data_IF_643809918765
#
_entry.id   IF_643809918765
#
_cell.length_a   1.000
_cell.length_b   1.000
_cell.length_c   1.000
_cell.angle_alpha   90.00
_cell.angle_beta   90.00
_cell.angle_gamma   90.00
#
_symmetry.space_group_name_H-M   'P 1'
#
loop_
_entity.id
_entity.type
_entity.pdbx_description
1 polymer ?
#
# COMPACT_ATOMS: atom_id res chain seq x y z
N UNK A 1 8.30 8.11 17.58
CA UNK A 1 9.62 8.80 16.79
C UNK A 1 10.04 8.03 16.39
N UNK A 2 10.99 7.88 15.15
CA UNK A 2 12.17 6.96 14.97
C UNK A 2 13.69 7.94 14.49
N UNK A 3 14.73 7.34 15.24
CA UNK A 3 15.64 8.64 15.06
C UNK A 3 16.80 7.21 14.00
N UNK A 4 17.38 8.00 12.99
CA UNK A 4 18.00 6.85 11.93
C UNK A 4 19.03 8.09 11.80
N UNK A 5 20.36 7.50 11.30
CA UNK A 5 21.52 7.98 10.60
C UNK A 5 21.61 7.63 9.24
N UNK A 6 21.47 8.47 7.92
CA UNK A 6 22.46 8.32 6.80
C UNK A 6 23.80 9.66 6.51
N UNK A 7 24.61 8.62 6.13
CA UNK A 7 25.89 9.08 6.26
C UNK A 7 25.96 9.78 7.50
N UNK A 8 26.36 10.73 7.73
CA UNK A 8 26.88 11.70 8.66
C UNK A 8 25.76 12.55 9.34
N UNK A 9 24.49 12.15 8.70
CA UNK A 9 23.50 13.18 9.39
C UNK A 9 22.38 12.11 10.06
N UNK A 10 22.26 13.01 11.12
CA UNK A 10 20.97 12.21 11.97
C UNK A 10 19.45 12.74 11.26
N UNK A 11 18.76 12.05 11.50
CA UNK A 11 17.22 12.17 10.54
C UNK A 11 15.68 11.49 12.20
N UNK A 12 14.98 12.73 12.57
CA UNK A 12 13.98 11.82 13.10
C UNK A 12 12.52 11.89 12.15
N UNK A 13 11.94 10.18 12.08
CA UNK A 13 10.99 10.21 11.70
C UNK A 13 9.47 10.32 12.11
N UNK A 14 8.59 11.35 12.22
CA UNK A 14 7.64 11.26 13.52
C UNK A 14 6.46 10.57 12.97
N UNK A 15 5.88 8.88 13.02
CA UNK A 15 4.79 8.69 12.28
C UNK A 15 3.74 8.99 12.56
N UNK A 16 3.30 9.67 13.27
CA UNK A 16 2.12 10.71 14.23
C UNK A 16 2.11 12.10 13.19
N UNK A 17 2.89 12.84 12.60
CA UNK A 17 2.68 13.91 11.98
C UNK A 17 3.56 13.13 10.45
N UNK A 18 3.91 11.99 10.90
CA UNK A 18 4.44 11.48 9.29
C UNK A 18 5.24 12.43 8.29
N UNK A 19 6.16 13.48 9.68
CA UNK A 19 7.41 14.40 9.11
C UNK A 19 8.55 13.60 9.06
N UNK A 20 9.78 14.03 8.23
CA UNK A 20 11.14 13.25 8.66
C UNK A 20 11.69 14.94 8.03
N UNK A 21 12.52 15.33 9.57
CA UNK A 21 13.45 16.31 9.66
C UNK A 21 14.91 16.07 10.00
N UNK A 22 15.39 16.66 9.56
CA UNK A 22 17.01 16.68 10.38
C UNK A 22 17.47 17.20 11.56
N UNK A 23 17.92 16.05 12.45
CA UNK A 23 18.04 16.53 13.87
C UNK A 23 19.55 16.55 14.50
N UNK A 24 19.90 17.41 15.39
CA UNK A 24 21.57 17.37 16.05
C UNK A 24 21.15 16.54 16.89
N UNK A 25 22.40 15.50 18.02
CA UNK A 25 22.22 15.01 19.15
C UNK A 25 21.15 16.01 20.14
N UNK A 26 21.57 16.96 20.06
CA UNK A 26 20.62 18.05 21.40
C UNK A 26 18.78 17.95 20.77
N UNK A 27 18.69 18.10 19.51
CA UNK A 27 17.40 18.11 19.25
C UNK A 27 16.99 16.42 19.23
N UNK A 28 17.61 15.88 19.37
CA UNK A 28 17.36 14.27 19.33
C UNK A 28 17.02 13.71 20.76
N UNK A 29 17.99 14.28 21.44
CA UNK A 29 17.43 14.32 22.92
C UNK A 29 16.10 14.07 23.79
N UNK A 30 15.69 16.04 23.17
CA UNK A 30 15.05 16.54 23.24
C UNK A 30 13.16 15.87 22.91
N UNK A 31 13.78 15.25 21.98
CA UNK A 31 12.45 14.59 21.23
C UNK A 31 12.30 13.87 21.95
N UNK A 32 13.11 12.64 22.35
CA UNK A 32 13.13 11.33 22.67
C UNK A 32 12.42 11.13 24.38
N UNK A 33 12.57 12.88 25.27
CA UNK A 33 12.12 13.16 26.31
C UNK A 33 10.88 13.76 25.99
N UNK A 34 10.83 13.67 25.30
CA UNK A 34 8.95 14.79 24.62
C UNK A 34 8.45 13.38 24.38
N UNK A 35 8.74 12.57 23.39
CA UNK A 35 8.35 11.37 23.16
C UNK A 35 7.86 10.09 24.68
N UNK A 36 8.97 10.35 25.70
CA UNK A 36 8.68 9.73 26.36
C UNK A 36 7.67 9.78 27.66
N UNK A 37 7.34 11.58 27.19
CA UNK A 37 6.36 12.10 28.21
C UNK A 37 4.97 12.07 27.58
N UNK A 38 4.89 11.33 27.14
CA UNK A 38 3.43 10.99 26.74
C UNK A 38 3.48 12.26 25.15
N UNK A 39 4.10 12.84 24.83
CA UNK A 39 4.52 13.86 23.76
C UNK A 39 3.42 15.20 24.56
N UNK A 40 3.85 15.46 25.43
CA UNK A 40 3.54 16.40 26.32
C UNK A 40 4.60 17.39 26.54
N UNK A 41 5.00 18.64 26.27
CA UNK A 41 5.87 19.48 27.15
C UNK A 41 5.71 19.63 28.52
N UNK A 42 6.76 18.75 29.11
CA UNK A 42 7.14 19.01 30.44
C UNK A 42 8.40 19.91 30.97
N UNK A 43 8.22 21.33 30.76
CA UNK A 43 9.55 21.85 30.96
C UNK A 43 10.54 21.76 31.96
N UNK A 44 9.99 21.05 33.06
CA UNK A 44 10.80 20.80 34.54
C UNK A 44 11.31 19.48 34.13
N UNK A 45 10.95 18.43 33.90
CA UNK A 45 11.25 17.29 33.64
C UNK A 45 12.48 17.22 31.75
N UNK A 46 12.23 18.07 30.74
CA UNK A 46 13.15 18.36 29.63
C UNK A 46 13.95 19.34 30.01
N UNK A 47 14.22 19.89 30.98
CA UNK A 47 15.73 21.23 31.55
C UNK A 47 16.08 20.01 32.21
N UNK A 48 15.44 19.66 33.30
CA UNK A 48 16.33 18.47 34.56
C UNK A 48 16.84 17.39 33.46
N UNK A 49 16.18 16.83 32.68
CA UNK A 49 16.91 15.56 31.81
C UNK A 49 18.14 15.90 30.68
N UNK A 50 18.03 17.33 30.17
CA UNK A 50 19.09 18.26 29.25
C UNK A 50 20.41 18.85 29.63
N UNK A 51 20.01 19.03 31.24
CA UNK A 51 21.11 19.70 32.12
C UNK A 51 21.66 18.47 32.52
N UNK A 52 21.03 17.09 33.11
CA UNK A 52 21.90 15.72 33.11
C UNK A 52 22.78 15.10 32.19
N UNK A 53 22.36 15.77 31.03
CA UNK A 53 23.36 15.14 30.04
C UNK A 53 24.29 16.25 29.84
N UNK A 54 24.57 17.56 30.27
CA UNK A 54 25.48 18.65 29.79
C UNK A 54 24.88 19.57 29.12
N UNK A 55 24.05 19.89 28.62
CA UNK A 55 23.61 20.71 27.79
C UNK A 55 23.91 22.24 28.82
N UNK A 56 23.94 23.26 28.20
CA UNK A 56 24.02 24.41 28.80
C UNK A 56 22.67 25.07 28.83
N UNK A 57 22.41 26.13 29.75
CA UNK A 57 21.09 26.20 29.68
C UNK A 57 20.51 27.43 28.73
N UNK A 58 21.47 27.86 28.05
CA UNK A 58 20.97 28.21 26.60
C UNK A 58 20.28 27.23 25.65
N UNK A 59 21.34 26.15 25.30
CA UNK A 59 20.67 25.60 24.75
C UNK A 59 19.17 24.73 24.85
N UNK A 60 19.47 24.60 26.46
CA UNK A 60 17.89 23.89 27.12
C UNK A 60 16.83 24.79 26.84
N UNK A 61 16.72 26.50 26.35
CA UNK A 61 16.26 26.91 26.75
C UNK A 61 15.88 27.23 25.16
N UNK A 62 16.64 26.61 24.18
CA UNK A 62 16.47 27.09 22.69
C UNK A 62 15.35 25.57 22.62
N UNK A 63 15.91 24.60 22.59
CA UNK A 63 15.05 23.02 22.97
C UNK A 63 13.75 23.05 23.09
N UNK A 64 13.49 23.82 24.34
CA UNK A 64 12.38 24.34 24.59
C UNK A 64 11.48 24.41 24.12
N UNK A 65 11.83 26.07 23.49
CA UNK A 65 10.81 26.48 22.59
C UNK A 65 10.58 26.30 21.14
N UNK A 66 11.96 25.44 20.77
CA UNK A 66 11.51 24.27 20.09
C UNK A 66 10.27 23.17 19.73
N UNK A 67 10.56 22.61 21.03
CA UNK A 67 9.30 21.55 21.62
C UNK A 67 8.01 21.98 21.74
N UNK A 68 7.63 23.26 22.45
CA UNK A 68 6.57 23.76 22.55
C UNK A 68 6.22 24.17 20.69
N UNK A 69 7.34 24.99 19.76
CA UNK A 69 6.32 24.77 18.68
C UNK A 69 6.13 23.45 18.14
N UNK A 70 6.60 22.72 18.30
CA UNK A 70 6.48 21.44 17.45
C UNK A 70 5.69 20.86 18.34
N UNK A 71 5.03 20.50 19.53
CA UNK A 71 4.02 20.38 20.12
C UNK A 71 2.65 21.26 19.22
N UNK A 72 2.71 22.34 19.45
CA UNK A 72 1.78 23.17 18.62
C UNK A 72 1.14 22.51 17.31
N UNK A 73 2.18 22.83 16.66
CA UNK A 73 2.01 21.51 14.54
C UNK A 73 1.69 20.65 14.91
N UNK A 74 2.47 19.76 15.82
CA UNK A 74 1.55 18.58 15.85
C UNK A 74 0.28 18.56 16.21
N UNK A 75 -0.75 19.31 16.96
CA UNK A 75 -1.59 19.13 17.50
C UNK A 75 -2.92 19.85 16.15
N UNK A 76 -2.15 20.85 16.03
CA UNK A 76 -2.85 21.53 14.30
C UNK A 76 -3.06 20.48 13.64
N UNK A 77 -2.23 19.35 13.23
CA UNK A 77 -2.02 18.48 12.49
C UNK A 77 -3.36 17.56 12.69
N UNK A 78 -3.91 16.92 14.11
CA UNK A 78 -5.13 16.22 14.72
C UNK A 78 -6.55 17.17 14.30
N UNK A 79 -6.50 18.40 14.57
CA UNK A 79 -7.19 18.83 14.47
C UNK A 79 -8.18 19.41 13.06
N UNK A 80 -7.51 18.75 12.03
CA UNK A 80 -8.78 18.38 10.84
C UNK A 80 -10.05 18.11 10.89
N UNK A 81 -10.99 19.48 11.17
CA UNK A 81 -12.29 19.36 11.50
C UNK A 81 -12.62 17.78 10.20
N UNK A 82 -13.50 16.62 11.11
CA UNK A 82 -14.23 16.18 10.74
C UNK A 82 -15.53 16.91 10.03
N UNK A 83 -15.32 17.35 8.46
CA UNK A 83 -15.86 17.85 7.65
C UNK A 83 -16.13 15.91 7.13
N UNK A 84 -17.70 15.78 6.94
CA UNK A 84 -18.24 14.59 6.37
C UNK A 84 -17.44 14.34 4.78
N UNK A 85 -16.74 13.31 4.45
CA UNK A 85 -15.99 13.47 3.44
C UNK A 85 -16.59 12.47 2.37
N UNK A 86 -16.63 13.17 0.98
CA UNK A 86 -17.35 12.81 0.23
C UNK A 86 -16.73 11.28 -0.29
N UNK A 87 -17.28 10.44 -0.83
CA UNK A 87 -16.59 9.11 -1.82
C UNK A 87 -16.41 9.59 -2.81
N UNK A 88 -15.01 8.94 -3.04
CA UNK A 88 -14.06 8.98 -4.26
C UNK A 88 -14.40 7.48 -4.76
N UNK A 89 -13.94 6.57 -3.86
CA UNK A 89 -13.90 5.09 -4.48
C UNK A 89 -15.21 4.30 -3.63
N UNK A 90 -15.23 3.40 -4.65
CA UNK A 90 -15.74 1.61 -4.15
C UNK A 90 -14.69 0.66 -4.32
N UNK A 91 -15.03 -0.33 -3.63
CA UNK A 91 -14.58 -2.05 -3.82
C UNK A 91 -15.68 -2.50 -3.96
N UNK A 92 -15.82 -3.25 -5.24
CA UNK A 92 -16.29 -3.68 -5.48
C UNK A 92 -16.27 -5.49 -5.06
N UNK A 93 -16.49 -6.13 -4.30
CA UNK A 93 -16.21 -7.82 -4.00
C UNK A 93 -17.18 -8.28 -5.16
N UNK A 94 -16.74 -8.81 -6.41
CA UNK A 94 -17.36 -8.68 -7.11
C UNK A 94 -17.78 -11.03 -7.19
N UNK A 95 -17.02 -11.03 -6.57
CA UNK A 95 -16.97 -12.69 -6.49
C UNK A 95 -16.15 -12.78 -5.10
N UNK A 96 -17.33 -13.94 -4.37
CA UNK A 96 -16.84 -14.92 -2.97
C UNK A 96 -16.36 -16.03 -3.86
N UNK A 97 -16.09 -16.39 -4.63
CA UNK A 97 -15.12 -17.87 -4.88
C UNK A 97 -13.82 -17.29 -5.85
N UNK A 98 -12.83 -18.48 -5.34
CA UNK A 98 -11.29 -18.35 -6.16
C UNK A 98 -11.09 -19.76 -6.59
N UNK A 99 -10.70 -19.34 -7.59
CA UNK A 99 -9.72 -21.02 -7.92
C UNK A 99 -8.63 -21.28 -7.10
N UNK A 100 -7.59 -20.03 -7.03
CA UNK A 100 -6.75 -20.35 -5.32
C UNK A 100 -6.79 -20.86 -4.46
N UNK A 101 -5.62 -21.09 -3.64
CA UNK A 101 -6.11 -21.67 -1.80
C UNK A 101 -5.02 -21.02 -1.00
N UNK A 102 -5.01 -20.01 -1.69
CA UNK A 102 -3.67 -19.10 -0.70
C UNK A 102 -3.87 -19.45 0.67
N UNK A 103 -2.36 -19.50 1.71
CA UNK A 103 -1.97 -20.09 2.75
C UNK A 103 -1.97 -19.08 4.05
N UNK A 104 -2.03 -17.33 3.25
CA UNK A 104 -2.01 -16.25 4.08
C UNK A 104 -3.48 -15.62 3.96
N UNK A 105 -4.67 -16.23 2.88
CA UNK A 105 -5.99 -15.82 2.34
C UNK A 105 -6.97 -14.81 3.53
N UNK A 106 -6.48 -13.47 3.80
CA UNK A 106 -7.67 -12.77 4.35
C UNK A 106 -9.41 -13.66 4.47
N UNK A 107 -9.27 -13.82 3.02
CA UNK A 107 -10.85 -13.92 2.66
C UNK A 107 -10.93 -15.60 2.76
N UNK A 108 -10.36 -16.72 3.93
CA UNK A 108 -10.88 -17.48 4.15
C UNK A 108 -10.84 -18.51 2.40
N UNK A 109 -9.68 -18.52 2.01
CA UNK A 109 -9.47 -18.97 0.70
C UNK A 109 -10.56 -18.50 -0.64
N UNK A 110 -10.95 -17.29 -0.51
CA UNK A 110 -11.34 -17.02 -1.22
C UNK A 110 -12.99 -16.49 -0.81
N UNK A 111 -13.26 -17.15 -0.51
CA UNK A 111 -14.97 -17.12 0.31
C UNK A 111 -15.46 -16.51 1.09
N UNK A 112 -14.67 -15.75 1.82
CA UNK A 112 -15.10 -14.65 3.01
C UNK A 112 -15.65 -15.72 4.06
N UNK A 113 -15.91 -16.74 4.11
CA UNK A 113 -16.14 -18.18 5.09
C UNK A 113 -17.58 -18.18 5.16
N UNK A 114 -18.23 -17.98 3.29
CA UNK A 114 -19.47 -18.41 3.20
C UNK A 114 -19.40 -19.06 1.89
N UNK A 115 -20.45 -19.63 1.40
CA UNK A 115 -20.78 -20.36 0.51
C UNK A 115 -20.13 -19.29 -0.85
N UNK A 116 -19.73 -20.03 -2.16
CA UNK A 116 -19.57 -19.25 -3.01
C UNK A 116 -20.46 -18.60 -3.51
N UNK A 117 -20.33 -17.54 -3.90
CA UNK A 117 -21.07 -16.19 -4.36
C UNK A 117 -20.37 -15.09 -5.09
N UNK A 118 -21.53 -14.92 -6.28
CA UNK A 118 -21.21 -14.12 -7.27
C UNK A 118 -22.25 -12.71 -7.19
N UNK A 119 -21.67 -11.63 -6.96
CA UNK A 119 -22.30 -10.30 -6.84
C UNK A 119 -23.09 -9.97 -8.02
N UNK A 120 -24.71 -9.89 -7.50
CA UNK A 120 -25.22 -9.47 -8.98
C UNK A 120 -25.37 -7.89 -9.75
N UNK A 121 -25.87 -8.21 -11.27
CA UNK A 121 -25.41 -6.59 -11.81
C UNK A 121 -26.27 -5.80 -10.95
N UNK A 122 -27.57 -5.93 -10.24
CA UNK A 122 -28.47 -4.96 -9.06
C UNK A 122 -27.31 -4.53 -8.11
N UNK A 123 -26.71 -5.14 -7.10
CA UNK A 123 -25.89 -4.58 -6.46
C UNK A 123 -25.23 -3.90 -6.95
N UNK A 124 -23.87 -3.84 -7.92
CA UNK A 124 -23.31 -3.15 -8.41
C UNK A 124 -23.42 -2.03 -9.14
N UNK A 125 -25.05 -1.87 -9.74
CA UNK A 125 -25.14 -0.51 -10.01
C UNK A 125 -25.81 0.09 -9.17
N UNK A 126 -26.51 -0.48 -8.42
CA UNK A 126 -26.50 0.49 -6.59
C UNK A 126 -25.13 1.14 -6.58
N UNK A 127 -24.66 0.04 -6.14
CA UNK A 127 -23.25 0.75 -5.45
C UNK A 127 -22.15 1.77 -6.71
N UNK A 128 -22.65 2.12 -7.67
CA UNK A 128 -21.92 2.92 -8.76
C UNK A 128 -22.75 3.91 -8.46
N UNK A 129 -24.38 3.87 -8.56
CA UNK A 129 -25.34 5.08 -8.11
C UNK A 129 -24.91 5.67 -6.63
N UNK A 130 -24.90 5.23 -5.63
CA UNK A 130 -24.39 5.45 -4.36
C UNK A 130 -23.09 6.20 -4.27
N UNK A 131 -21.70 5.82 -5.06
CA UNK A 131 -20.61 6.69 -5.14
C UNK A 131 -20.93 8.18 -5.65
N UNK A 132 -21.71 8.33 -6.90
CA UNK A 132 -21.95 9.00 -7.46
C UNK A 132 -22.75 10.22 -6.86
N UNK A 133 -23.93 9.72 -6.00
CA UNK A 133 -24.60 10.26 -4.99
C UNK A 133 -23.94 10.77 -3.98
N UNK A 134 -22.59 10.28 -3.38
CA UNK A 134 -22.34 10.66 -2.17
C UNK A 134 -21.00 11.21 -2.61
N UNK A 135 -20.62 11.75 -3.77
CA UNK A 135 -19.21 12.42 -4.29
C UNK A 135 -19.55 13.63 -4.21
N UNK A 136 -18.34 14.66 -5.00
CA UNK A 136 -18.61 15.55 -5.25
C UNK A 136 -18.55 15.78 -7.40
N UNK A 137 -19.46 16.90 -7.71
CA UNK A 137 -19.77 16.53 -9.32
C UNK A 137 -18.20 16.71 -9.75
N UNK A 138 -17.35 17.51 -9.72
CA UNK A 138 -16.08 17.49 -10.58
C UNK A 138 -14.94 16.42 -10.00
N UNK A 139 -15.25 15.54 -9.14
CA UNK A 139 -14.33 14.45 -8.70
C UNK A 139 -14.02 13.55 -9.86
N UNK A 140 -12.83 12.44 -9.87
CA UNK A 140 -12.99 11.56 -10.71
C UNK A 140 -13.37 10.20 -9.40
N UNK A 141 -13.98 9.39 -9.89
CA UNK A 141 -14.30 8.58 -9.14
C UNK A 141 -13.94 7.08 -9.49
N UNK A 142 -13.47 6.66 -8.59
CA UNK A 142 -12.51 4.85 -8.66
C UNK A 142 -13.61 3.79 -8.35
N UNK A 143 -13.39 3.36 -9.08
CA UNK A 143 -14.43 1.44 -9.31
C UNK A 143 -13.30 0.53 -8.88
N UNK A 144 -13.10 -0.18 -7.81
CA UNK A 144 -12.14 -0.97 -7.53
C UNK A 144 -12.92 -2.25 -7.56
N UNK A 145 -12.04 -3.08 -8.85
CA UNK A 145 -12.41 -5.09 -8.94
C UNK A 145 -12.06 -5.63 -7.93
N UNK A 146 -12.47 -6.61 -6.84
CA UNK A 146 -11.55 -6.82 -5.92
C UNK A 146 -12.68 -8.11 -5.68
N UNK A 147 -12.10 -9.27 -4.80
CA UNK A 147 -13.03 -10.41 -3.83
C UNK A 147 -12.03 -11.54 -3.65
N UNK A 148 -12.58 -12.48 -4.26
CA UNK A 148 -11.61 -13.71 -4.12
C UNK A 148 -10.85 -14.09 -5.45
N UNK A 149 -11.71 -14.57 -6.34
CA UNK A 149 -10.90 -13.91 -7.61
C UNK A 149 -12.31 -13.26 -8.75
N UNK A 150 -11.88 -11.21 -8.75
CA UNK A 150 -12.75 -10.92 -9.83
C UNK A 150 -13.34 -11.56 -10.83
N UNK A 151 -12.14 -11.91 -12.01
CA UNK A 151 -12.36 -12.70 -13.27
C UNK A 151 -13.28 -13.98 -13.27
N UNK A 152 -13.61 -14.79 -11.92
CA UNK A 152 -14.84 -15.38 -12.08
C UNK A 152 -15.84 -14.70 -12.62
N UNK A 153 -16.07 -13.26 -12.00
CA UNK A 153 -17.36 -12.70 -13.08
C UNK A 153 -16.74 -11.49 -13.54
N UNK A 154 -16.25 -12.47 -14.89
CA UNK A 154 -15.92 -10.86 -15.37
C UNK A 154 -17.03 -10.55 -16.44
N UNK A 155 -18.20 -10.76 -16.91
CA UNK A 155 -19.30 -10.55 -17.38
C UNK A 155 -19.57 -9.30 -16.26
N UNK A 156 -19.27 -9.43 -15.10
CA UNK A 156 -20.37 -8.24 -14.13
C UNK A 156 -19.20 -6.87 -14.22
N UNK A 157 -17.81 -6.99 -14.60
CA UNK A 157 -17.02 -6.11 -14.32
C UNK A 157 -17.39 -5.26 -15.83
N UNK A 158 -17.79 -5.71 -16.96
CA UNK A 158 -17.68 -4.90 -18.06
C UNK A 158 -18.86 -4.04 -17.79
N UNK A 159 -20.03 -4.90 -17.56
CA UNK A 159 -21.40 -4.52 -17.22
C UNK A 159 -21.45 -3.14 -16.17
N UNK A 160 -20.57 -3.43 -15.51
CA UNK A 160 -20.17 -1.82 -14.25
C UNK A 160 -19.99 -1.10 -14.78
N UNK A 161 -18.54 -1.49 -15.90
CA UNK A 161 -17.92 -0.35 -16.34
C UNK A 161 -18.84 0.35 -17.45
N UNK A 162 -19.50 -0.46 -18.60
CA UNK A 162 -20.51 0.11 -19.86
C UNK A 162 -21.28 1.01 -18.20
N UNK A 163 -22.54 0.25 -17.81
CA UNK A 163 -22.87 1.38 -16.94
C UNK A 163 -23.06 2.91 -16.16
N UNK A 164 -21.88 2.79 -15.63
CA UNK A 164 -21.13 3.90 -15.21
C UNK A 164 -21.05 4.92 -16.33
N UNK A 165 -20.22 4.60 -17.28
CA UNK A 165 -20.38 5.72 -18.21
C UNK A 165 -21.69 5.64 -19.25
N UNK A 166 -22.21 5.30 -19.21
CA UNK A 166 -23.68 5.30 -20.32
C UNK A 166 -24.51 6.08 -19.44
N UNK A 167 -24.54 5.68 -17.90
CA UNK A 167 -25.95 6.20 -16.69
C UNK A 167 -25.24 7.70 -16.22
N UNK A 168 -23.69 7.68 -16.53
CA UNK A 168 -23.09 8.67 -15.88
C UNK A 168 -21.91 9.38 -16.55
N UNK A 169 -22.67 9.67 -18.25
CA UNK A 169 -21.38 10.27 -19.41
C UNK A 169 -20.68 11.50 -18.64
N UNK A 170 -21.32 12.09 -17.91
CA UNK A 170 -20.15 13.87 -17.69
C UNK A 170 -19.57 13.58 -16.31
N UNK A 171 -19.65 12.35 -15.60
CA UNK A 171 -18.83 12.14 -14.93
C UNK A 171 -17.46 10.78 -15.17
N UNK A 172 -16.07 11.44 -14.72
CA UNK A 172 -15.06 10.92 -14.70
C UNK A 172 -14.59 9.41 -14.13
N UNK A 173 -14.45 8.00 -14.17
CA UNK A 173 -14.38 7.18 -13.59
C UNK A 173 -12.64 6.61 -13.79
N UNK A 174 -11.89 5.87 -12.83
CA UNK A 174 -11.24 5.33 -13.65
C UNK A 174 -11.04 3.78 -12.90
N UNK A 175 -10.71 2.58 -13.43
CA UNK A 175 -10.94 1.59 -13.23
C UNK A 175 -9.69 0.76 -12.73
N UNK A 176 -10.03 -0.13 -11.42
CA UNK A 176 -8.95 -1.25 -11.25
C UNK A 176 -9.36 -2.46 -10.75
N UNK A 177 -8.29 -3.18 -10.79
CA UNK A 177 -8.88 -4.77 -10.48
C UNK A 177 -7.47 -5.33 -9.95
N UNK A 178 -7.37 -5.83 -8.69
CA UNK A 178 -6.57 -6.75 -8.16
C UNK A 178 -6.89 -8.32 -8.67
N UNK A 179 -6.13 -9.66 -9.47
CA UNK A 179 -6.62 -10.35 -9.75
C UNK A 179 -4.80 -11.52 -9.67
N UNK A 180 -5.48 -12.88 -9.52
CA UNK A 180 -4.62 -13.66 -9.26
C UNK A 180 -3.47 -13.88 -11.09
N UNK A 181 -4.51 -13.58 -11.63
CA UNK A 181 -3.82 -13.58 -13.02
C UNK A 181 -3.69 -14.53 -13.38
N UNK A 182 -4.27 -16.16 -12.88
CA UNK A 182 -4.54 -17.20 -14.15
C UNK A 182 -5.72 -17.43 -15.13
N UNK A 183 -6.36 -16.15 -15.00
CA UNK A 183 -8.08 -16.44 -16.01
C UNK A 183 -7.76 -15.43 -17.10
N UNK A 184 -6.27 -14.49 -17.17
CA UNK A 184 -6.25 -13.48 -18.27
C UNK A 184 -6.39 -13.69 -19.52
N UNK A 185 -7.25 -13.26 -20.56
CA UNK A 185 -7.25 -13.62 -21.71
C UNK A 185 -7.14 -12.56 -22.84
N UNK A 186 -7.24 -12.62 -23.99
CA UNK A 186 -6.77 -11.50 -25.22
C UNK A 186 -8.09 -10.62 -24.53
N UNK A 187 -9.54 -10.89 -24.83
CA UNK A 187 -10.45 -10.54 -24.35
C UNK A 187 -10.51 -9.50 -23.27
N UNK A 188 -10.01 -9.73 -21.97
CA UNK A 188 -10.07 -8.59 -21.07
C UNK A 188 -9.21 -7.96 -21.16
N UNK A 189 -7.81 -8.24 -21.64
CA UNK A 189 -6.45 -7.49 -21.82
C UNK A 189 -7.19 -6.70 -22.65
N UNK A 190 -7.84 -6.61 -24.06
CA UNK A 190 -7.87 -5.71 -24.77
C UNK A 190 -9.09 -4.71 -24.02
N UNK A 191 -10.01 -5.82 -23.24
CA UNK A 191 -10.89 -4.65 -22.84
C UNK A 191 -10.34 -3.82 -21.60
N UNK A 192 -9.59 -4.31 -20.81
CA UNK A 192 -8.55 -3.48 -19.78
C UNK A 192 -7.88 -2.32 -20.85
N UNK A 193 -7.08 -2.52 -21.61
CA UNK A 193 -6.65 -1.25 -22.63
C UNK A 193 -7.62 0.04 -22.79
N UNK A 194 -9.06 -1.05 -23.27
CA UNK A 194 -9.84 0.15 -23.94
C UNK A 194 -10.36 1.02 -22.94
N UNK A 195 -11.30 0.31 -21.61
CA UNK A 195 -11.24 1.17 -20.82
C UNK A 195 -10.22 1.82 -19.82
N UNK A 196 -8.85 2.03 -19.99
CA UNK A 196 -8.03 2.35 -18.91
C UNK A 196 -7.58 1.65 -17.61
N UNK A 197 -8.08 0.41 -17.50
CA UNK A 197 -7.80 0.15 -16.34
C UNK A 197 -6.20 -0.43 -15.75
N UNK A 198 -6.43 0.31 -14.78
CA UNK A 198 -5.01 -0.61 -13.55
C UNK A 198 -5.16 -2.07 -13.30
N UNK A 199 -4.21 -2.40 -13.52
CA UNK A 199 -4.48 -4.31 -13.11
C UNK A 199 -3.03 -4.10 -12.52
N UNK A 200 -3.59 -4.88 -11.47
CA UNK A 200 -2.52 -5.24 -10.32
C UNK A 200 -2.91 -7.29 -10.52
N UNK A 201 -1.36 -7.89 -10.67
CA UNK A 201 -1.36 -9.31 -10.11
C UNK A 201 -1.11 -9.55 -9.08
N UNK A 202 -0.89 -10.88 -8.34
CA UNK A 202 -0.99 -11.24 -6.86
C UNK A 202 0.05 -12.00 -7.09
N UNK A 203 1.44 -11.67 -7.01
CA UNK A 203 2.88 -12.91 -7.56
C UNK A 203 3.32 -12.72 -5.83
N UNK A 204 3.41 -14.03 -5.66
CA UNK A 204 4.68 -14.06 -4.43
C UNK A 204 6.19 -14.70 -4.95
N UNK A 205 6.70 -14.07 -5.16
CA UNK A 205 8.23 -14.56 -5.77
C UNK A 205 7.97 -15.43 -7.41
N UNK A 206 9.00 -16.44 -7.29
CA UNK A 206 8.58 -17.06 -8.90
C UNK A 206 8.72 -18.63 -8.58
N UNK A 207 8.42 -19.20 -9.12
CA UNK A 207 8.06 -20.91 -9.25
C UNK A 207 8.02 -21.43 -7.70
N UNK A 208 8.40 -22.41 -7.48
CA UNK A 208 8.46 -22.79 -6.10
C UNK A 208 7.83 -22.22 -4.78
N UNK A 209 8.17 -21.11 -4.96
CA UNK A 209 7.99 -20.06 -3.34
C UNK A 209 6.35 -19.43 -3.72
N UNK A 210 6.24 -18.84 -5.36
CA UNK A 210 4.85 -18.69 -5.60
C UNK A 210 3.73 -19.59 -5.16
N UNK A 211 3.80 -20.83 -5.51
CA UNK A 211 3.52 -22.38 -5.26
C UNK A 211 3.31 -22.63 -4.32
N UNK A 212 4.29 -22.57 -2.91
CA UNK A 212 3.90 -23.10 -1.85
C UNK A 212 2.75 -21.80 -0.83
N UNK A 213 2.67 -20.63 -1.58
CA UNK A 213 1.75 -19.52 -0.85
C UNK A 213 0.73 -19.57 -1.50
N UNK A 214 0.09 -19.67 -3.16
CA UNK A 214 -0.83 -19.49 -3.47
C UNK A 214 -1.08 -21.04 -4.62
N UNK A 215 -1.19 -21.92 -3.77
CA UNK A 215 -1.59 -23.08 -4.93
C UNK A 215 -2.81 -22.99 -5.47
N UNK A 216 -3.18 -23.78 -6.22
CA UNK A 216 -4.49 -24.11 -6.93
C UNK A 216 -5.41 -24.86 -5.76
N UNK A 217 -6.78 -24.41 -5.39
CA UNK A 217 -7.66 -25.23 -4.88
C UNK A 217 -7.61 -27.11 -5.17
N UNK A 218 -7.75 -27.26 -6.36
CA UNK A 218 -7.54 -28.18 -7.13
C UNK A 218 -6.58 -29.14 -6.97
N UNK A 219 -5.45 -28.41 -6.22
CA UNK A 219 -3.62 -29.11 -6.63
C UNK A 219 -3.01 -28.31 -7.47
N UNK A 220 -1.69 -27.94 -6.82
CA UNK A 220 -1.17 -27.97 -8.23
C UNK A 220 -0.55 -26.36 -8.17
N UNK A 221 0.32 -26.29 -8.69
CA UNK A 221 0.94 -24.44 -8.73
C UNK A 221 0.48 -23.81 -9.62
N UNK A 222 0.68 -22.83 -9.33
CA UNK A 222 -0.50 -21.58 -10.22
C UNK A 222 0.67 -20.85 -10.56
N UNK A 223 2.18 -20.59 -10.71
CA UNK A 223 3.02 -19.87 -11.46
C UNK A 223 3.32 -19.89 -12.15
N UNK A 224 2.73 -21.13 -12.88
CA UNK A 224 2.99 -21.20 -14.75
C UNK A 224 2.54 -20.75 -15.43
N UNK A 225 1.22 -20.83 -15.35
CA UNK A 225 0.26 -20.01 -15.79
C UNK A 225 -0.05 -18.59 -15.85
N UNK A 226 0.44 -17.82 -14.47
CA UNK A 226 0.43 -16.53 -14.80
C UNK A 226 1.96 -16.29 -15.38
N UNK A 227 3.07 -16.66 -15.39
CA UNK A 227 4.14 -16.09 -16.11
C UNK A 227 3.84 -16.15 -17.25
N UNK A 228 3.24 -17.26 -17.53
CA UNK A 228 3.12 -17.54 -19.85
C UNK A 228 2.05 -16.65 -19.80
N UNK A 229 0.92 -15.80 -19.18
CA UNK A 229 -0.19 -15.22 -19.19
C UNK A 229 0.50 -13.56 -19.59
N UNK A 230 1.65 -13.26 -18.02
CA UNK A 230 2.38 -11.97 -18.13
C UNK A 230 3.26 -11.86 -19.35
N UNK A 231 3.90 -12.81 -19.49
CA UNK A 231 4.86 -12.20 -20.37
C UNK A 231 4.08 -12.40 -21.78
N UNK A 232 3.04 -12.58 -22.32
CA UNK A 232 2.53 -12.87 -23.21
C UNK A 232 1.69 -11.21 -24.05
N UNK A 233 1.33 -10.82 -22.40
CA UNK A 233 0.77 -9.33 -22.44
C UNK A 233 1.46 -8.01 -22.13
N UNK A 234 2.87 -8.86 -21.34
CA UNK A 234 3.66 -7.69 -20.66
C UNK A 234 4.04 -6.09 -21.47
N UNK A 235 4.33 -6.81 -22.81
CA UNK A 235 4.67 -5.75 -24.09
C UNK A 235 3.53 -4.98 -24.54
N UNK A 236 2.44 -5.58 -24.28
CA UNK A 236 0.96 -4.37 -25.05
C UNK A 236 0.32 -3.85 -23.75
N UNK A 237 0.24 -4.44 -22.49
CA UNK A 237 -0.24 -3.95 -21.31
C UNK A 237 1.14 -3.71 -19.96
N UNK A 238 0.98 -2.60 -19.30
CA UNK A 238 1.82 -2.11 -18.29
C UNK A 238 0.75 -2.38 -16.70
N UNK A 239 1.07 -4.35 -16.37
CA UNK A 239 0.74 -4.73 -15.54
C UNK A 239 1.42 -4.30 -14.33
N UNK A 240 1.17 -4.26 -13.31
CA UNK A 240 1.95 -3.92 -11.43
C UNK A 240 1.59 -5.40 -11.11
N UNK A 241 2.80 -5.78 -9.78
CA UNK A 241 2.78 -6.94 -9.20
C UNK A 241 2.82 -6.65 -8.10
N UNK A 242 1.85 -7.13 -7.12
CA UNK A 242 1.95 -7.13 -5.91
C UNK A 242 2.18 -8.86 -4.70
N UNK A 243 3.75 -8.31 -3.93
CA UNK A 243 3.62 -9.53 -3.31
C UNK A 243 2.86 -9.58 -1.90
N UNK A 244 3.21 -10.50 -1.06
CA UNK A 244 2.75 -10.44 0.10
C UNK A 244 3.79 -11.62 0.96
N UNK A 245 4.74 -10.42 1.72
CA UNK A 245 5.82 -10.96 2.41
C UNK A 245 5.22 -11.96 3.89
N UNK A 246 5.82 -13.09 3.87
CA UNK A 246 5.63 -13.68 4.85
C UNK A 246 6.62 -14.20 5.17
N UNK A 247 7.27 -15.12 6.50
CA UNK A 247 8.50 -14.88 6.77
C UNK A 247 9.13 -16.38 6.22
N UNK A 248 8.13 -17.00 4.96
CA UNK A 248 8.89 -17.91 3.91
C UNK A 248 9.15 -17.34 2.48
N UNK A 249 8.67 -15.76 2.17
CA UNK A 249 8.83 -15.30 1.13
C UNK A 249 9.33 -13.69 1.99
N UNK A 250 10.66 -13.39 1.62
CA UNK A 250 10.79 -12.24 2.55
C UNK A 250 11.98 -11.74 1.62
N UNK A 251 12.42 -12.32 0.17
CA UNK A 251 13.37 -11.90 -0.55
C UNK A 251 13.23 -11.12 -1.66
N UNK A 252 13.32 -9.49 -0.93
CA UNK A 252 12.50 -8.64 -1.81
C UNK A 252 13.36 -7.66 -3.08
N UNK A 253 14.65 -8.36 -2.62
CA UNK A 253 15.79 -8.16 -4.25
C UNK A 253 15.58 -9.01 -5.22
N UNK A 254 15.84 -10.11 -5.18
CA UNK A 254 15.73 -11.58 -6.01
C UNK A 254 14.21 -11.43 -6.57
N UNK A 255 13.13 -10.97 -6.00
CA UNK A 255 12.11 -10.95 -6.42
C UNK A 255 11.27 -9.83 -6.96
N UNK A 256 11.83 -8.69 -6.91
CA UNK A 256 11.72 -7.60 -7.68
C UNK A 256 12.81 -7.64 -8.86
N UNK A 257 13.89 -7.96 -9.35
CA UNK A 257 14.66 -8.62 -10.22
C UNK A 257 13.65 -9.67 -11.37
N UNK A 258 12.87 -10.61 -10.50
CA UNK A 258 12.18 -11.79 -11.34
C UNK A 258 11.32 -10.30 -11.93
N UNK A 259 10.74 -9.93 -10.88
CA UNK A 259 9.28 -9.42 -11.67
C UNK A 259 9.51 -8.59 -12.87
N UNK A 260 10.82 -7.31 -12.77
CA UNK A 260 11.07 -6.63 -13.80
C UNK A 260 11.54 -7.09 -15.37
N UNK A 261 12.37 -8.49 -14.82
CA UNK A 261 11.79 -9.76 -16.22
C UNK A 261 11.14 -10.16 -16.60
N UNK A 262 10.16 -10.77 -15.35
CA UNK A 262 8.53 -10.90 -16.80
C UNK A 262 7.77 -9.54 -17.15
N UNK A 263 8.46 -8.35 -16.70
CA UNK A 263 7.70 -7.64 -17.54
C UNK A 263 6.58 -6.62 -16.46
N UNK A 264 6.96 -6.39 -15.41
CA UNK A 264 6.46 -5.84 -14.71
C UNK A 264 6.49 -4.34 -14.61
N UNK A 265 5.62 -3.74 -14.71
CA UNK A 265 5.99 -2.07 -14.92
C UNK A 265 5.62 -1.31 -13.55
N UNK A 266 5.01 -1.71 -12.09
CA UNK A 266 4.59 -1.10 -11.27
C UNK A 266 5.16 -2.44 -10.50
N UNK A 267 5.92 -2.72 -9.25
CA UNK A 267 5.94 -3.58 -8.01
C UNK A 267 5.80 -3.45 -6.74
N UNK A 268 5.01 -3.64 -6.03
CA UNK A 268 4.56 -3.21 -4.52
C UNK A 268 4.90 -4.67 -3.78
N UNK A 269 5.69 -4.37 -2.71
CA UNK A 269 5.82 -5.23 -1.30
C UNK A 269 5.03 -4.69 -0.78
N UNK A 270 4.01 -6.30 0.31
CA UNK A 270 3.57 -5.83 1.65
C UNK A 270 3.27 -7.03 3.01
N UNK A 271 3.85 -6.46 3.53
CA UNK A 271 3.92 -7.67 4.88
C UNK A 271 2.34 -7.98 5.11
N UNK A 272 2.71 -9.10 5.35
CA UNK A 272 1.16 -10.05 5.91
C UNK A 272 1.07 -9.54 7.51
N UNK A 273 -0.05 -9.01 7.72
CA UNK A 273 -0.83 -9.22 9.20
C UNK A 273 -1.76 -10.72 9.46
N UNK A 274 -0.74 -10.93 10.05
CA UNK A 274 -1.59 -12.71 10.59
C UNK A 274 -0.61 -13.10 12.19
N UNK A 275 -1.99 -13.65 12.86
CA UNK A 275 -0.80 -14.56 13.69
C UNK A 275 -0.95 -15.87 13.92
N UNK A 276 -1.08 -16.50 12.80
CA UNK A 276 -0.45 -17.66 12.22
C UNK A 276 0.76 -17.88 12.41
N UNK A 277 1.97 -18.31 13.02
CA UNK A 277 3.01 -18.65 13.33
C UNK A 277 3.98 -19.15 12.26
N UNK A 278 3.04 -19.77 10.77
CA UNK A 278 3.44 -20.45 9.74
C UNK A 278 3.96 -19.59 9.29
N UNK A 279 3.23 -18.36 8.95
CA UNK A 279 3.29 -17.27 7.89
C UNK A 279 3.81 -15.75 8.28
N UNK A 280 3.57 -15.47 9.89
CA UNK A 280 3.83 -14.28 10.45
C UNK A 280 5.20 -14.02 10.52
N UNK A 281 5.73 -12.80 10.34
CA UNK A 281 6.92 -12.12 10.28
C UNK A 281 7.24 -12.40 11.79
N UNK A 282 9.10 -12.98 11.38
CA UNK A 282 9.26 -13.34 12.55
C UNK A 282 10.28 -11.95 12.16
N UNK A 283 11.59 -12.10 13.51
CA UNK A 283 12.56 -10.97 13.86
C UNK A 283 13.41 -11.58 12.64
N UNK A 284 14.22 -12.31 12.10
CA UNK A 284 14.55 -12.71 11.40
C UNK A 284 13.92 -12.27 10.08
N UNK A 285 13.09 -12.54 9.66
CA UNK A 285 12.06 -11.81 8.18
C UNK A 285 12.17 -10.23 8.36
N UNK A 286 12.01 -9.88 9.40
CA UNK A 286 11.92 -8.54 9.41
C UNK A 286 13.06 -7.90 9.11
N UNK A 287 13.95 -8.33 10.20
CA UNK A 287 16.00 -8.13 9.02
C UNK A 287 15.80 -8.24 7.87
N UNK A 288 15.74 -9.21 7.19
CA UNK A 288 16.09 -9.95 5.71
C UNK A 288 14.72 -8.15 4.89
N UNK A 289 13.99 -8.25 5.39
CA UNK A 289 12.67 -7.39 5.00
C UNK A 289 13.51 -5.44 4.84
N UNK A 290 13.93 -6.02 5.92
CA UNK A 290 14.78 -4.22 5.77
C UNK A 290 16.16 -4.01 5.10
N UNK A 291 16.82 -5.12 5.33
CA UNK A 291 18.36 -5.08 4.45
C UNK A 291 17.44 -5.30 2.75
N UNK A 292 16.86 -5.77 2.84
CA UNK A 292 16.12 -5.90 1.37
C UNK A 292 15.28 -4.29 0.82
N UNK A 293 14.85 -3.90 1.38
CA UNK A 293 14.26 -2.14 1.35
C UNK A 293 15.37 -1.46 1.04
N UNK A 294 16.72 -1.60 2.01
CA UNK A 294 17.67 -0.54 1.84
C UNK A 294 18.34 -0.78 0.14
N UNK A 295 18.89 -2.05 0.20
CA UNK A 295 18.88 -2.26 -1.10
C UNK A 295 18.36 -1.73 -2.25
N UNK A 296 16.81 -1.87 -2.19
CA UNK A 296 15.88 -1.58 -3.36
C UNK A 296 15.84 0.27 -3.21
N UNK A 297 16.29 1.03 -1.84
CA UNK A 297 16.11 2.12 -2.12
C UNK A 297 17.60 2.71 -2.85
N UNK A 298 18.69 1.99 -2.57
CA UNK A 298 19.56 2.42 -3.44
C UNK A 298 19.67 1.96 -5.03
N UNK A 299 18.81 1.07 -5.41
CA UNK A 299 18.71 0.83 -6.95
C UNK A 299 17.48 2.35 -7.30
N UNK A 300 16.51 2.46 -6.25
CA UNK A 300 15.83 3.08 -7.05
C UNK A 300 15.93 4.99 -7.13
N UNK A 301 17.30 5.34 -6.39
CA UNK A 301 17.81 6.31 -6.52
C UNK A 301 18.89 6.37 -7.59
N UNK A 302 20.02 5.28 -7.94
CA UNK A 302 20.31 4.99 -9.06
C UNK A 302 19.52 5.12 -10.70
N UNK A 303 18.59 4.92 -10.44
CA UNK A 303 17.41 4.26 -11.49
C UNK A 303 16.83 5.76 -11.76
N UNK A 304 16.28 6.79 -11.04
CA UNK A 304 16.65 8.35 -11.01
C UNK A 304 17.68 9.13 -11.85
N UNK A 305 18.78 8.84 -11.05
CA UNK A 305 20.35 9.94 -11.42
C UNK A 305 20.46 9.52 -12.69
N UNK A 306 19.79 7.84 -13.54
CA UNK A 306 19.74 7.77 -14.81
C UNK A 306 18.83 8.22 -15.27
N UNK A 307 17.54 9.10 -15.33
CA UNK A 307 16.18 8.87 -15.91
C UNK A 307 15.30 8.24 -15.87
N UNK A 308 15.56 7.06 -15.84
CA UNK A 308 14.80 6.06 -15.95
C UNK A 308 13.61 6.16 -14.14
N UNK A 309 12.53 5.42 -14.92
CA UNK A 309 11.00 5.54 -14.09
C UNK A 309 11.16 4.08 -13.68
N UNK A 310 11.60 4.58 -11.42
CA UNK A 310 11.44 3.56 -11.04
C UNK A 310 10.20 2.46 -10.50
N UNK A 311 10.83 1.30 -10.88
CA UNK A 311 9.59 0.40 -10.58
C UNK A 311 9.09 0.30 -9.52
N UNK A 312 10.03 0.30 -7.99
CA UNK A 312 9.53 -0.13 -7.06
C UNK A 312 8.82 1.12 -6.47
N UNK A 313 7.39 0.45 -6.60
CA UNK A 313 6.02 1.74 -5.95
C UNK A 313 5.73 1.58 -4.73
N UNK A 314 6.40 0.72 -3.55
CA UNK A 314 5.80 0.78 -2.19
C UNK A 314 6.97 1.71 -1.58
N UNK A 315 7.66 2.16 -2.11
CA UNK A 315 8.82 3.16 -1.68
C UNK A 315 8.47 4.88 -2.25
N UNK A 316 7.99 4.46 -3.63
CA UNK A 316 7.69 5.80 -3.90
C UNK A 316 5.96 6.52 -2.80
N UNK A 317 5.78 5.37 -2.60
CA UNK A 317 4.03 5.99 -2.10
C UNK A 317 4.52 6.13 -0.56
N UNK A 318 5.60 5.53 0.12
CA UNK A 318 6.42 6.39 1.39
C UNK A 318 6.98 7.67 1.45
N UNK A 319 7.80 8.17 0.10
CA UNK A 319 8.42 9.20 -0.66
C UNK A 319 7.34 10.07 -0.33
N UNK A 320 6.19 10.18 -1.26
CA UNK A 320 5.10 10.61 -1.79
C UNK A 320 4.40 10.95 -0.28
N UNK A 321 3.93 9.83 0.70
CA UNK A 321 3.49 10.47 1.84
C UNK A 321 4.06 11.24 2.83
N UNK A 322 5.23 10.97 2.89
CA UNK A 322 6.21 11.76 3.74
C UNK A 322 6.30 13.53 2.97
N UNK A 323 6.67 13.39 1.77
CA UNK A 323 6.87 14.47 1.02
C UNK A 323 5.24 15.73 0.98
N UNK A 324 4.30 15.12 0.95
CA UNK A 324 2.72 15.55 0.93
C UNK A 324 1.91 16.32 2.16
N UNK A 325 2.89 16.21 3.09
CA UNK A 325 2.49 17.14 4.59
C UNK A 325 1.01 16.11 5.06
N UNK A 326 0.34 14.99 4.16
CA UNK A 326 -1.13 14.47 4.32
C UNK A 326 -1.10 13.62 5.26
N UNK A 327 -2.00 13.93 6.14
CA UNK A 327 -2.15 12.98 7.36
C UNK A 327 -2.89 11.83 6.29
N UNK A 328 -2.63 10.36 6.25
CA UNK A 328 -3.68 9.57 6.29
C UNK A 328 -3.78 8.70 7.36
N UNK A 329 -5.03 8.86 7.85
CA UNK A 329 -5.41 8.59 9.22
C UNK A 329 -5.80 7.43 9.32
N UNK A 330 -5.86 6.51 7.91
CA UNK A 330 -6.24 4.75 7.75
C UNK A 330 -5.68 4.54 6.62
N UNK A 331 -4.36 3.76 6.73
CA UNK A 331 -3.48 2.93 5.94
C UNK A 331 -4.76 1.94 5.24
N UNK A 332 -5.89 1.53 5.25
CA UNK A 332 -6.40 0.25 4.20
C UNK A 332 -7.41 1.10 3.88
N UNK A 333 -7.49 2.54 3.61
CA UNK A 333 -8.69 3.66 3.04
C UNK A 333 -10.56 2.86 3.84
N UNK A 334 -9.97 2.35 5.10
CA UNK A 334 -11.35 2.48 5.48
C UNK A 334 -11.80 3.53 6.30
N UNK A 335 -13.75 3.82 6.17
CA UNK A 335 -14.27 4.91 6.66
C UNK A 335 -13.97 6.30 5.37
N UNK A 336 -13.15 5.70 4.18
CA UNK A 336 -12.99 6.34 2.94
C UNK A 336 -13.39 5.99 2.00
N UNK A 337 -13.55 4.45 1.81
CA UNK A 337 -13.90 3.67 0.32
C UNK A 337 -15.30 3.17 0.97
N UNK A 338 -16.15 2.66 0.19
CA UNK A 338 -17.21 1.76 0.32
C UNK A 338 -17.04 0.39 -0.40
#
# INVERSE_FOLDING_TARGET
>A
MHFFSVSDRRYCFDEVTRNCFQVDQASEDALRIFEASGRTVNSKLLTKSLAAKGYDQTTIAELEDDIDEYQRLSERTFLTKDTPRKLRSIELHVSHACNLGCSYCFAGKGDYGTSPLLMTDEIAFKAVDYLVASSSENETLAIVFFGGEPMINEPLIWKTVDYSKRIYPNRNFTYSITTNGTLLNDTAVNSFKEHGFSVLISLDGTGCKHDASRPYKTGGGSFSDIDKNVRRFSESFPFGARATLTNNNCNLVEDYLQFKEMGFRRIYFSPVSSFDENIKLDEHSLNKIRAGLIDLADQYLKQIDQGEKPLFRTLKTAVDLIMSNRIAFVGCGAGRRF
#
